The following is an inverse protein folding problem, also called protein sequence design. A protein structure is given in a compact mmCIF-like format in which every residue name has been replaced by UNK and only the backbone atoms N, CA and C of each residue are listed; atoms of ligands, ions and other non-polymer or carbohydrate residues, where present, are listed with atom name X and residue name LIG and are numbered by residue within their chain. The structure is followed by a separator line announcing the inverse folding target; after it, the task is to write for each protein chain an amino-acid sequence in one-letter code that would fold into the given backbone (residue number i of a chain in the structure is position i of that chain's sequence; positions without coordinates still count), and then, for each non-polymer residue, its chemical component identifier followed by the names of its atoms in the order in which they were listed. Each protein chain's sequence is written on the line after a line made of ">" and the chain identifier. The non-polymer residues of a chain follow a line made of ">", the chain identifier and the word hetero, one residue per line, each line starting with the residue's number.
data_IF_022602687242
#
_entry.id   IF_022602687242
#
_cell.length_a   1.000
_cell.length_b   1.000
_cell.length_c   1.000
_cell.angle_alpha   90.00
_cell.angle_beta   90.00
_cell.angle_gamma   90.00
#
_symmetry.space_group_name_H-M   'P 1'
#
loop_
_entity.id
_entity.type
_entity.pdbx_description
1 polymer ?
#
# COMPACT_ATOMS: atom_id res chain seq x y z
N UNK A 1 -12.78 24.66 -0.15
CA UNK A 1 -13.15 23.38 -0.05
C UNK A 1 -14.80 23.38 -0.05
N UNK A 2 -15.72 22.72 -0.23
CA UNK A 2 -17.17 21.98 0.03
C UNK A 2 -16.92 21.74 1.38
N UNK A 3 -17.89 22.14 2.49
CA UNK A 3 -18.04 21.42 3.86
C UNK A 3 -18.79 19.92 2.97
N UNK A 4 -18.13 19.12 3.85
CA UNK A 4 -18.46 17.50 3.53
C UNK A 4 -20.09 17.22 4.29
N UNK A 5 -20.71 16.58 4.12
CA UNK A 5 -22.09 15.93 4.56
C UNK A 5 -22.04 14.98 4.84
N UNK A 6 -22.72 14.31 6.12
CA UNK A 6 -22.62 12.80 6.89
C UNK A 6 -23.78 12.63 7.28
N UNK A 7 -24.54 11.58 6.90
CA UNK A 7 -25.99 11.29 7.42
C UNK A 7 -25.78 10.22 8.32
N UNK A 8 -25.87 10.28 9.43
CA UNK A 8 -25.57 8.66 10.60
C UNK A 8 -27.09 8.15 11.33
N UNK A 9 -27.04 7.09 10.97
CA UNK A 9 -27.72 6.17 12.32
C UNK A 9 -27.45 5.71 13.56
N UNK A 10 -27.88 7.03 14.55
CA UNK A 10 -27.32 6.90 15.77
C UNK A 10 -27.51 5.56 16.40
N UNK A 11 -28.50 4.75 16.06
CA UNK A 11 -28.45 3.55 16.61
C UNK A 11 -27.27 2.24 16.57
N UNK A 12 -26.79 2.72 15.23
CA UNK A 12 -25.73 1.55 14.66
C UNK A 12 -24.73 2.46 14.77
N UNK A 13 -24.05 3.54 14.29
CA UNK A 13 -22.89 4.03 13.96
C UNK A 13 -22.85 4.16 12.46
N UNK A 14 -23.70 3.54 11.34
CA UNK A 14 -23.31 3.48 10.34
C UNK A 14 -23.53 4.60 9.61
N UNK A 15 -23.25 5.18 8.14
CA UNK A 15 -23.16 6.16 7.15
C UNK A 15 -24.98 5.64 6.66
N UNK A 16 -26.13 6.69 6.29
CA UNK A 16 -26.75 6.66 5.40
C UNK A 16 -26.81 7.09 4.20
N UNK A 17 -26.16 7.98 4.47
CA UNK A 17 -25.33 8.79 3.08
C UNK A 17 -24.27 9.58 3.69
N UNK A 18 -23.47 9.80 2.43
CA UNK A 18 -22.22 10.80 2.02
C UNK A 18 -22.47 11.85 0.93
N UNK A 19 -21.83 13.32 0.95
CA UNK A 19 -22.39 14.36 0.40
C UNK A 19 -23.48 13.96 -0.47
N UNK A 20 -24.73 13.50 0.20
CA UNK A 20 -25.48 13.13 -0.86
C UNK A 20 -25.98 11.85 -1.55
N UNK A 21 -24.73 10.84 -1.14
CA UNK A 21 -24.81 9.35 -2.18
C UNK A 21 -25.27 9.27 -0.84
N UNK A 22 -26.13 7.59 -1.30
CA UNK A 22 -27.03 6.62 -0.35
C UNK A 22 -25.36 5.26 0.18
N UNK A 23 -25.52 5.34 1.24
CA UNK A 23 -24.96 4.29 1.54
C UNK A 23 -25.28 3.09 2.56
N UNK A 24 -25.18 1.82 1.99
CA UNK A 24 -25.61 1.14 2.35
C UNK A 24 -24.97 -0.29 2.99
N UNK A 25 -25.68 -1.13 4.23
CA UNK A 25 -24.75 -2.09 5.12
C UNK A 25 -25.39 -3.55 4.97
N UNK A 26 -24.55 -4.79 5.33
CA UNK A 26 -25.19 -5.67 5.53
C UNK A 26 -25.51 -6.04 6.76
N UNK A 27 -26.13 -6.83 7.90
CA UNK A 27 -26.61 -7.39 9.35
C UNK A 27 -25.34 -7.00 9.89
N UNK A 28 -24.45 -7.79 9.27
CA UNK A 28 -22.90 -7.44 10.03
C UNK A 28 -22.47 -6.43 10.27
N UNK A 29 -22.62 -5.30 9.50
CA UNK A 29 -22.40 -3.65 9.15
C UNK A 29 -21.34 -3.75 8.30
N UNK A 30 -20.73 -4.26 7.37
CA UNK A 30 -19.50 -4.25 6.29
C UNK A 30 -20.77 -3.10 5.31
N UNK A 31 -20.03 -2.21 4.98
CA UNK A 31 -20.50 -1.14 3.93
C UNK A 31 -20.76 -2.13 2.38
N UNK A 32 -21.89 -2.39 2.17
CA UNK A 32 -22.20 -3.01 0.99
C UNK A 32 -22.41 -2.12 -0.34
N UNK A 33 -22.55 -0.77 0.24
CA UNK A 33 -22.54 0.06 -1.46
C UNK A 33 -22.03 1.44 -0.66
N UNK A 34 -20.91 2.21 -1.94
CA UNK A 34 -20.53 3.32 -0.89
C UNK A 34 -20.10 4.72 -2.59
N UNK A 35 -21.31 4.55 -3.15
CA UNK A 35 -21.29 5.58 -4.62
C UNK A 35 -20.88 5.08 -5.81
N UNK A 36 -19.23 4.77 -4.82
CA UNK A 36 -18.63 4.17 -6.32
C UNK A 36 -18.67 2.69 -6.55
N UNK A 37 -19.21 1.99 -6.17
CA UNK A 37 -19.65 0.53 -6.25
C UNK A 37 -20.37 -0.15 -4.86
N UNK A 38 -20.42 -1.37 -5.78
CA UNK A 38 -20.95 -2.15 -4.22
C UNK A 38 -20.00 -3.29 -3.91
N UNK A 39 -19.72 -3.51 -2.59
CA UNK A 39 -19.12 -4.32 -2.11
C UNK A 39 -19.49 -5.89 -1.47
N UNK A 40 -19.07 -6.89 -1.65
CA UNK A 40 -19.48 -8.15 -1.02
C UNK A 40 -18.05 -8.57 0.26
N UNK A 41 -18.42 -9.63 0.94
CA UNK A 41 -17.79 -9.76 2.12
C UNK A 41 -18.11 -11.26 2.31
N UNK A 42 -16.42 -11.86 3.00
CA UNK A 42 -16.75 -12.91 3.43
C UNK A 42 -17.22 -13.49 5.01
N UNK A 43 -17.31 -14.74 5.56
CA UNK A 43 -18.20 -14.43 6.57
C UNK A 43 -16.80 -13.90 7.97
N UNK A 44 -15.83 -13.47 7.53
CA UNK A 44 -14.75 -13.33 8.29
C UNK A 44 -15.01 -11.62 8.19
N UNK A 45 -15.53 -11.18 7.14
CA UNK A 45 -16.06 -9.50 7.17
C UNK A 45 -14.42 -8.83 6.25
N UNK A 46 -14.28 -9.59 5.65
CA UNK A 46 -12.73 -9.29 4.27
C UNK A 46 -13.51 -9.25 3.01
N UNK A 47 -13.12 -8.04 2.28
CA UNK A 47 -13.68 -7.92 1.15
C UNK A 47 -13.40 -8.76 0.10
N UNK A 48 -14.43 -9.80 -0.78
CA UNK A 48 -13.65 -10.38 -1.71
C UNK A 48 -14.39 -10.02 -2.69
N UNK A 49 -15.13 -8.13 -3.34
CA UNK A 49 -15.81 -8.02 -4.11
C UNK A 49 -15.80 -6.98 -4.07
N UNK A 50 -15.38 -6.34 -5.03
CA UNK A 50 -15.84 -4.96 -5.57
C UNK A 50 -16.70 -5.24 -6.92
N UNK A 51 -18.22 -4.29 -7.52
CA UNK A 51 -18.47 -3.76 -8.23
C UNK A 51 -18.68 -2.57 -8.68
N UNK A 52 -17.96 -1.59 -9.69
CA UNK A 52 -17.58 -0.19 -9.83
C UNK A 52 -18.31 -0.29 -11.51
N UNK A 53 -19.51 -0.04 -11.35
CA UNK A 53 -20.01 0.08 -12.87
C UNK A 53 -20.17 -1.61 -13.50
N UNK A 54 -19.79 -1.73 -14.96
CA UNK A 54 -19.71 -3.02 -15.20
C UNK A 54 -18.17 -3.63 -14.93
N UNK A 55 -17.19 -3.24 -14.43
CA UNK A 55 -15.97 -4.05 -13.72
C UNK A 55 -16.18 -4.55 -12.73
N UNK A 56 -15.99 -6.18 -12.44
CA UNK A 56 -16.21 -6.90 -11.33
C UNK A 56 -14.18 -7.24 -10.77
N UNK A 57 -14.00 -6.79 -9.69
CA UNK A 57 -12.64 -6.73 -8.79
C UNK A 57 -12.90 -8.06 -7.86
N UNK A 58 -12.15 -8.95 -7.54
CA UNK A 58 -12.11 -9.85 -6.88
C UNK A 58 -10.97 -10.05 -5.88
N UNK A 59 -10.82 -10.70 -4.43
CA UNK A 59 -9.30 -10.42 -3.49
C UNK A 59 -9.79 -11.57 -3.00
N UNK A 60 -8.77 -11.65 -2.66
CA UNK A 60 -8.44 -13.71 -1.88
C UNK A 60 -7.59 -13.17 -0.62
N UNK A 61 -7.44 -14.08 0.65
CA UNK A 61 -7.15 -14.09 1.48
C UNK A 61 -5.99 -15.18 1.87
N UNK A 62 -5.35 -14.80 2.85
CA UNK A 62 -4.32 -16.62 3.42
C UNK A 62 -5.25 -16.39 4.27
N UNK A 63 -5.16 -17.41 5.42
CA UNK A 63 -5.72 -17.92 7.08
C UNK A 63 -5.35 -16.80 7.97
N UNK A 64 -4.36 -15.77 7.70
CA UNK A 64 -4.03 -14.92 8.15
C UNK A 64 -4.47 -13.61 7.91
N UNK A 65 -5.23 -13.42 6.88
CA UNK A 65 -6.36 -12.55 6.58
C UNK A 65 -5.12 -11.71 5.84
N UNK A 66 -4.00 -12.12 4.96
CA UNK A 66 -2.98 -11.46 3.92
C UNK A 66 -3.73 -11.44 2.92
N UNK A 67 -3.98 -10.38 2.20
CA UNK A 67 -4.14 -10.45 0.99
C UNK A 67 -3.67 -11.13 -0.36
N UNK A 68 -3.14 -12.35 -0.45
CA UNK A 68 -2.93 -12.67 -1.35
C UNK A 68 -2.91 -12.72 -2.52
N UNK A 69 -4.11 -12.52 -3.22
CA UNK A 69 -4.52 -12.25 -4.59
C UNK A 69 -5.45 -11.17 -5.09
N UNK A 70 -5.47 -11.10 -5.95
CA UNK A 70 -6.22 -10.01 -6.98
C UNK A 70 -6.47 -10.30 -7.71
N UNK A 71 -7.61 -9.89 -8.79
CA UNK A 71 -8.48 -9.80 -10.37
C UNK A 71 -8.90 -9.28 -10.64
N UNK A 72 -8.49 -8.01 -11.13
CA UNK A 72 -9.01 -6.58 -11.75
C UNK A 72 -9.92 -6.61 -13.24
N UNK A 73 -10.71 -5.88 -13.15
CA UNK A 73 -11.83 -6.04 -14.59
C UNK A 73 -12.14 -7.74 -15.36
N UNK A 74 -12.20 -8.76 -14.21
CA UNK A 74 -12.36 -10.42 -14.79
C UNK A 74 -13.76 -10.88 -14.32
N UNK A 75 -13.77 -12.19 -14.32
CA UNK A 75 -14.33 -13.16 -13.22
C UNK A 75 -13.63 -13.53 -12.20
N UNK A 76 -14.39 -14.44 -11.17
CA UNK A 76 -13.51 -14.78 -9.70
C UNK A 76 -12.58 -16.33 -10.41
N UNK A 77 -13.02 -17.02 -11.83
CA UNK A 77 -12.13 -17.97 -11.85
C UNK A 77 -11.31 -17.41 -13.25
N UNK A 78 -11.91 -16.81 -14.41
CA UNK A 78 -11.43 -16.45 -15.53
C UNK A 78 -11.28 -15.37 -16.15
N UNK A 79 -10.37 -14.95 -16.99
CA UNK A 79 -10.00 -13.05 -17.34
C UNK A 79 -9.61 -11.87 -16.13
N UNK A 80 -9.44 -11.00 -17.34
CA UNK A 80 -8.61 -9.83 -16.00
C UNK A 80 -7.72 -9.94 -15.43
N UNK A 81 -7.32 -8.81 -14.92
CA UNK A 81 -5.44 -8.30 -14.81
C UNK A 81 -5.43 -9.12 -13.35
N UNK A 82 -4.68 -10.26 -12.94
CA UNK A 82 -4.65 -11.31 -11.99
C UNK A 82 -3.31 -10.81 -11.25
N UNK A 83 -2.79 -10.80 -10.09
CA UNK A 83 -2.16 -10.21 -9.47
C UNK A 83 -1.70 -11.23 -8.10
N UNK A 84 -0.48 -11.97 -7.94
CA UNK A 84 -0.21 -12.46 -6.93
C UNK A 84 0.87 -11.68 -5.68
N UNK A 85 0.32 -11.74 -4.52
CA UNK A 85 1.24 -10.86 -3.59
C UNK A 85 1.84 -11.60 -2.76
N UNK A 86 3.65 -11.48 -2.62
CA UNK A 86 4.41 -12.36 -1.89
C UNK A 86 4.93 -11.40 -0.70
N UNK A 87 4.69 -11.91 0.56
CA UNK A 87 4.91 -10.81 1.64
C UNK A 87 6.36 -11.75 1.99
N UNK A 88 7.09 -11.04 2.58
CA UNK A 88 8.55 -11.09 3.65
C UNK A 88 8.28 -11.81 5.05
N UNK A 89 9.61 -12.09 5.28
CA UNK A 89 9.51 -12.60 6.92
C UNK A 89 9.03 -11.89 7.94
N UNK A 90 9.36 -10.97 8.12
CA UNK A 90 8.43 -9.73 8.95
C UNK A 90 6.99 -9.01 7.99
N UNK A 91 6.25 -9.51 7.34
CA UNK A 91 5.23 -9.35 6.79
C UNK A 91 4.43 -8.36 6.11
N UNK A 92 5.90 -7.51 5.66
CA UNK A 92 5.45 -6.52 4.56
C UNK A 92 5.41 -7.20 3.49
N UNK A 93 4.63 -6.55 2.31
CA UNK A 93 4.70 -6.76 0.93
C UNK A 93 5.56 -6.79 0.34
N UNK A 94 6.17 -7.44 0.07
CA UNK A 94 7.76 -7.56 -0.57
C UNK A 94 7.71 -7.73 -2.17
N UNK A 95 6.99 -8.64 -2.84
CA UNK A 95 6.75 -8.34 -4.49
C UNK A 95 5.31 -8.85 -4.79
N UNK A 96 5.26 -8.17 -5.99
CA UNK A 96 3.77 -8.53 -7.01
C UNK A 96 3.84 -9.43 -8.10
N UNK A 97 3.84 -10.37 -8.63
CA UNK A 97 3.48 -11.36 -9.76
C UNK A 97 2.41 -11.43 -10.06
N UNK A 98 2.08 -10.59 -11.54
CA UNK A 98 1.38 -10.59 -12.55
C UNK A 98 1.13 -12.34 -13.14
N UNK A 99 -0.32 -12.51 -13.10
CA UNK A 99 -0.49 -13.94 -13.69
C UNK A 99 -1.34 -13.15 -15.21
N UNK A 100 -0.78 -13.31 -16.33
CA UNK A 100 -1.69 -13.60 -17.61
C UNK A 100 -1.97 -14.89 -18.27
N UNK A 101 -3.34 -15.24 -17.48
CA UNK A 101 -3.98 -16.78 -18.16
C UNK A 101 -3.69 -16.74 -19.84
N UNK A 102 -4.08 -15.43 -20.66
CA UNK A 102 -3.88 -15.71 -21.98
C UNK A 102 -2.61 -15.85 -22.93
N UNK A 103 -1.23 -15.16 -22.46
CA UNK A 103 0.27 -15.01 -22.64
C UNK A 103 1.49 -16.00 -21.88
N UNK A 104 1.17 -16.51 -20.83
CA UNK A 104 2.57 -16.73 -20.26
C UNK A 104 1.76 -17.88 -18.88
N UNK A 105 2.54 -18.62 -17.95
CA UNK A 105 2.38 -19.05 -16.97
C UNK A 105 2.72 -17.93 -15.86
N UNK A 106 2.78 -17.93 -14.58
CA UNK A 106 3.10 -16.88 -13.65
C UNK A 106 4.55 -16.37 -14.05
N UNK A 107 4.58 -15.32 -14.04
CA UNK A 107 6.00 -14.32 -14.13
C UNK A 107 7.15 -15.25 -13.27
N UNK A 108 7.80 -15.36 -13.86
CA UNK A 108 9.19 -15.70 -13.88
C UNK A 108 10.26 -14.83 -12.83
N UNK A 109 9.68 -13.73 -13.18
CA UNK A 109 9.96 -12.58 -12.14
C UNK A 109 9.22 -11.62 -11.51
N UNK A 110 9.04 -10.89 -10.36
CA UNK A 110 8.23 -10.15 -9.99
C UNK A 110 7.75 -8.92 -11.02
N UNK A 111 6.34 -8.25 -10.82
CA UNK A 111 6.03 -6.96 -11.64
C UNK A 111 6.80 -6.05 -10.60
N UNK A 112 6.53 -6.24 -8.86
CA UNK A 112 6.55 -5.02 -8.91
C UNK A 112 7.32 -5.36 -7.26
N UNK A 113 8.33 -4.75 -7.05
CA UNK A 113 8.81 -5.01 -5.78
C UNK A 113 9.46 -3.94 -5.26
N UNK A 114 9.31 -4.23 -3.46
CA UNK A 114 8.81 -3.33 -2.37
C UNK A 114 10.31 -3.45 -1.23
N UNK A 115 10.96 -2.60 -0.97
CA UNK A 115 12.48 -1.95 -0.41
C UNK A 115 12.14 -1.58 1.04
N UNK A 116 12.23 -1.68 2.12
CA UNK A 116 11.76 -1.56 2.99
C UNK A 116 13.12 -1.68 4.41
N UNK A 117 13.14 -0.46 5.11
CA UNK A 117 14.11 -0.34 6.06
C UNK A 117 13.04 0.01 7.80
N UNK A 118 13.84 -0.53 8.75
CA UNK A 118 13.25 -0.63 9.63
C UNK A 118 11.78 -0.24 9.90
N UNK A 119 10.84 -1.32 8.83
CA UNK A 119 9.13 -1.32 8.60
C UNK A 119 9.00 -0.17 7.83
N UNK A 120 9.77 1.02 7.33
CA UNK A 120 9.27 1.68 6.48
C UNK A 120 9.25 1.58 4.96
N UNK A 121 8.49 1.75 3.98
CA UNK A 121 8.78 1.36 2.81
C UNK A 121 9.74 2.75 1.90
N UNK A 122 10.75 2.81 1.72
CA UNK A 122 11.63 3.35 1.19
C UNK A 122 12.24 3.26 -0.36
N UNK A 123 11.94 2.33 -0.64
CA UNK A 123 12.11 2.11 -2.33
C UNK A 123 11.21 1.32 -3.03
N UNK A 124 10.92 1.51 -4.16
CA UNK A 124 9.77 0.38 -5.06
C UNK A 124 10.48 0.65 -6.40
N UNK A 125 10.27 -0.62 -7.05
CA UNK A 125 10.47 -1.33 -8.46
C UNK A 125 9.01 -1.47 -9.02
N UNK A 126 9.28 -1.18 -10.37
CA UNK A 126 7.75 -1.80 -11.10
C UNK A 126 8.39 -1.97 -12.76
N UNK A 127 8.54 -2.73 -13.00
CA UNK A 127 8.86 -3.48 -13.71
C UNK A 127 7.94 -3.06 -15.41
N UNK A 128 6.68 -2.93 -14.92
CA UNK A 128 6.05 -2.31 -15.82
C UNK A 128 6.05 -0.30 -16.40
N UNK A 129 7.05 -0.28 -15.66
CA UNK A 129 7.59 1.35 -15.93
C UNK A 129 8.42 1.27 -16.80
N UNK A 130 8.73 2.44 -17.68
CA UNK A 130 10.30 2.25 -18.66
C UNK A 130 10.99 2.96 -17.79
N UNK A 131 12.42 2.85 -18.09
CA UNK A 131 13.05 4.13 -18.12
C UNK A 131 13.50 4.36 -16.26
N UNK A 132 14.08 5.66 -15.86
CA UNK A 132 13.94 6.06 -14.78
C UNK A 132 12.85 5.57 -13.90
N UNK A 133 11.70 5.52 -13.94
CA UNK A 133 10.30 5.32 -13.47
C UNK A 133 10.25 4.29 -13.20
N UNK A 134 11.17 3.35 -13.32
CA UNK A 134 11.09 2.06 -12.89
C UNK A 134 11.13 1.66 -11.32
N UNK A 135 12.52 2.69 -11.02
CA UNK A 135 13.00 2.56 -9.53
C UNK A 135 12.51 3.75 -8.72
N UNK A 136 11.83 4.05 -7.83
CA UNK A 136 11.58 5.18 -7.01
C UNK A 136 11.43 4.94 -6.12
N UNK A 137 11.84 6.52 -5.27
CA UNK A 137 12.53 6.50 -3.63
C UNK A 137 11.21 7.16 -3.35
N UNK A 138 10.76 6.69 -2.29
CA UNK A 138 9.63 7.52 -1.51
C UNK A 138 10.38 8.26 -0.26
N UNK A 139 9.35 9.53 -0.20
CA UNK A 139 9.92 10.88 0.93
C UNK A 139 7.82 10.76 1.68
N UNK A 140 8.25 10.19 2.86
CA UNK A 140 6.80 10.28 3.74
C UNK A 140 7.07 11.03 4.93
N UNK A 141 5.68 11.27 5.57
CA UNK A 141 5.44 12.62 6.14
C UNK A 141 5.64 11.86 7.49
N UNK A 142 5.51 12.92 8.38
CA UNK A 142 4.99 12.06 9.77
C UNK A 142 4.49 10.60 10.17
N UNK A 143 3.48 10.37 9.36
CA UNK A 143 2.43 9.56 9.41
C UNK A 143 2.64 7.77 8.73
N UNK A 144 3.99 8.67 7.71
CA UNK A 144 4.28 7.51 7.18
C UNK A 144 3.71 7.37 5.81
N UNK A 145 3.01 8.67 5.55
CA UNK A 145 2.15 8.87 3.94
C UNK A 145 3.26 9.45 3.01
N UNK A 146 3.10 8.79 2.16
CA UNK A 146 3.90 8.63 0.44
C UNK A 146 3.35 10.30 0.33
N UNK A 147 4.59 11.46 0.41
CA UNK A 147 4.43 12.82 0.11
C UNK A 147 4.81 12.74 -1.28
N UNK A 148 6.27 12.15 -1.33
CA UNK A 148 6.80 12.53 -2.92
C UNK A 148 7.54 11.47 -3.43
N UNK A 149 7.67 11.06 -4.90
CA UNK A 149 8.16 9.96 -5.65
C UNK A 149 9.57 9.85 -5.94
N UNK A 150 10.71 10.11 -6.16
CA UNK A 150 11.91 10.61 -6.52
C UNK A 150 12.29 9.33 -7.71
N UNK A 151 12.03 9.83 -9.15
CA UNK A 151 12.64 8.40 -10.18
C UNK A 151 13.94 8.31 -10.24
N UNK A 152 14.72 6.92 -10.41
CA UNK A 152 15.96 7.13 -10.63
C UNK A 152 17.20 8.30 -11.54
N UNK A 153 16.42 9.20 -11.98
CA UNK A 153 17.12 10.30 -12.72
C UNK A 153 17.67 11.12 -11.63
N UNK A 154 16.61 11.23 -10.61
CA UNK A 154 16.96 12.03 -9.08
C UNK A 154 16.81 13.88 -9.79
N UNK A 155 15.81 13.77 -10.88
CA UNK A 155 15.62 15.22 -11.56
C UNK A 155 14.25 15.69 -10.76
N UNK A 156 14.64 16.82 -10.19
CA UNK A 156 13.55 17.43 -9.89
C UNK A 156 12.40 18.06 -10.51
N UNK A 157 12.17 17.83 -11.47
CA UNK A 157 11.42 17.71 -12.80
C UNK A 157 10.26 16.56 -12.60
N UNK A 158 11.29 15.38 -12.49
CA UNK A 158 10.69 14.09 -12.29
C UNK A 158 10.02 13.54 -11.01
N UNK A 159 10.02 14.54 -10.27
CA UNK A 159 9.59 14.18 -8.73
C UNK A 159 7.68 14.44 -8.38
N UNK A 160 7.72 13.30 -8.52
CA UNK A 160 5.57 13.40 -8.50
C UNK A 160 5.81 13.65 -6.50
N UNK A 161 4.52 14.70 -6.69
CA UNK A 161 4.10 14.73 -4.94
C UNK A 161 2.50 14.72 -4.68
N UNK A 162 2.49 14.04 -3.32
CA UNK A 162 1.00 14.04 -3.11
C UNK A 162 0.89 14.71 -1.80
N UNK A 163 -0.52 15.55 -1.89
CA UNK A 163 -0.84 15.69 -0.83
C UNK A 163 -1.59 15.64 -0.12
N UNK A 164 -2.06 15.46 1.34
CA UNK A 164 -3.66 14.81 2.22
C UNK A 164 -4.43 15.47 2.69
N UNK A 165 -5.47 15.68 2.91
CA UNK A 165 -6.57 16.09 3.81
C UNK A 165 -6.11 15.56 5.01
N UNK A 166 -6.24 15.44 6.13
CA UNK A 166 -6.24 15.24 7.57
C UNK A 166 -6.66 13.20 7.37
N UNK A 167 -7.51 13.12 6.63
CA UNK A 167 -7.58 11.78 6.56
C UNK A 167 -7.79 10.74 5.56
N UNK A 168 -6.79 11.78 4.88
CA UNK A 168 -6.03 10.65 3.52
C UNK A 168 -6.50 11.15 2.31
N UNK A 169 -7.62 11.68 2.25
CA UNK A 169 -7.76 12.21 1.18
C UNK A 169 -6.82 13.13 -0.60
N UNK A 170 -6.54 12.56 -1.04
CA UNK A 170 -5.76 13.17 -1.92
C UNK A 170 -5.80 14.40 -2.30
N UNK A 171 -5.35 15.21 -2.31
CA UNK A 171 -5.75 16.78 -3.26
C UNK A 171 -5.22 16.24 -4.22
N UNK A 172 -5.38 16.53 -5.43
CA UNK A 172 -4.79 16.03 -6.96
C UNK A 172 -4.71 17.87 -7.91
N UNK A 173 -4.09 17.88 -8.60
CA UNK A 173 -3.96 19.79 -9.63
C UNK A 173 -5.12 20.06 -9.70
N UNK A 174 -5.78 19.66 -10.23
CA UNK A 174 -7.63 19.72 -10.55
C UNK A 174 -7.97 20.91 -9.23
N UNK A 175 -8.05 20.70 -8.08
CA UNK A 175 -8.06 21.25 -6.87
C UNK A 175 -7.72 22.95 -6.59
N UNK A 176 -7.75 23.56 -8.08
CA UNK A 176 -7.32 24.87 -7.90
C UNK A 176 -6.53 25.43 -7.72
N UNK A 177 -5.74 25.06 -7.28
CA UNK A 177 -4.20 25.80 -7.52
C UNK A 177 -3.25 25.40 -8.51
N UNK A 178 -1.96 26.34 -8.32
CA UNK A 178 -1.30 26.14 -9.29
C UNK A 178 0.47 25.26 -8.96
N UNK A 179 -0.56 23.88 -9.24
CA UNK A 179 0.10 22.55 -8.98
C UNK A 179 0.31 21.85 -10.23
N UNK A 180 -0.34 22.31 -11.49
CA UNK A 180 0.24 22.59 -12.40
C UNK A 180 2.20 22.14 -13.47
N UNK A 181 2.53 21.06 -13.42
CA UNK A 181 3.64 21.16 -14.03
C UNK A 181 5.05 21.01 -12.05
N UNK A 182 4.00 20.46 -11.72
CA UNK A 182 5.19 20.32 -10.01
C UNK A 182 5.08 19.32 -9.38
N UNK A 183 4.99 18.16 -10.85
CA UNK A 183 4.31 16.94 -10.15
C UNK A 183 3.38 16.33 -9.93
N UNK A 184 2.25 17.57 -9.00
CA UNK A 184 1.14 16.88 -8.68
C UNK A 184 -0.13 16.58 -9.75
N UNK A 185 0.79 16.22 -10.85
CA UNK A 185 -0.67 15.81 -11.79
C UNK A 185 -0.88 14.36 -12.50
N UNK A 186 -1.89 14.09 -12.58
CA UNK A 186 -2.64 13.17 -13.01
C UNK A 186 -1.80 12.84 -14.31
N UNK A 187 -1.09 11.48 -14.74
CA UNK A 187 -2.05 10.40 -13.91
C UNK A 187 -0.60 9.21 -13.40
N UNK A 188 -1.84 8.78 -12.27
CA UNK A 188 -1.70 7.50 -11.47
C UNK A 188 0.07 7.04 -11.29
N UNK A 189 0.26 7.78 -10.47
CA UNK A 189 1.60 6.90 -9.90
C UNK A 189 1.24 5.51 -9.73
N UNK A 190 2.42 4.48 -9.86
CA UNK A 190 1.97 2.90 -10.00
C UNK A 190 2.65 2.59 -8.27
N UNK A 191 2.82 3.74 -7.22
CA UNK A 191 3.10 3.23 -6.25
C UNK A 191 1.73 3.38 -5.62
N UNK A 192 1.39 2.27 -5.01
CA UNK A 192 -0.05 2.02 -4.43
C UNK A 192 -0.31 2.27 -3.09
N UNK A 193 0.96 2.86 -1.76
CA UNK A 193 1.01 3.28 -0.98
C UNK A 193 1.08 4.64 -0.47
N UNK A 194 -0.32 5.05 -0.42
CA UNK A 194 -0.64 6.40 -0.30
C UNK A 194 -0.73 6.76 1.41
N UNK A 195 -1.61 7.08 1.78
CA UNK A 195 -2.00 7.52 3.16
C UNK A 195 -1.43 6.52 4.25
N UNK A 196 -0.26 7.28 5.09
CA UNK A 196 0.25 5.79 6.01
C UNK A 196 0.97 4.64 5.80
N UNK A 197 1.29 4.92 4.73
CA UNK A 197 2.00 3.87 4.02
C UNK A 197 0.57 2.42 2.68
N UNK A 198 -0.34 3.04 3.64
CA UNK A 198 -1.32 1.64 3.28
C UNK A 198 -1.36 1.68 1.77
N UNK A 199 -2.25 0.65 1.02
CA UNK A 199 -2.17 0.47 -0.43
C UNK A 199 -3.75 0.69 -0.65
N UNK A 200 -3.50 1.72 -1.52
CA UNK A 200 -4.61 1.92 -2.19
C UNK A 200 -5.35 1.30 -2.77
N UNK A 201 -6.19 1.01 -3.60
CA UNK A 201 -6.87 0.10 -4.36
C UNK A 201 -7.51 1.21 -5.51
N UNK A 202 -7.09 1.47 -6.92
CA UNK A 202 -7.54 2.20 -7.56
C UNK A 202 -8.85 2.11 -7.88
N UNK A 203 -9.16 1.01 -7.85
CA UNK A 203 -10.48 0.74 -8.50
C UNK A 203 -11.94 0.83 -7.65
N UNK A 204 -11.52 1.08 -5.87
CA UNK A 204 -12.29 1.38 -5.19
C UNK A 204 -12.35 2.52 -4.23
N UNK A 205 -10.71 3.31 -4.29
CA UNK A 205 -10.64 4.23 -3.66
C UNK A 205 -10.14 4.15 -2.20
N UNK A 206 -10.34 2.91 -2.07
CA UNK A 206 -10.29 2.26 -0.53
C UNK A 206 -8.69 2.03 -0.76
N UNK A 207 -7.88 2.05 1.02
CA UNK A 207 -6.91 1.62 1.48
C UNK A 207 -7.29 0.64 2.26
N UNK A 208 -6.45 -0.42 2.26
CA UNK A 208 -6.25 -1.69 2.70
C UNK A 208 -5.50 -1.40 3.85
N UNK A 209 -5.87 -1.81 4.91
CA UNK A 209 -4.82 -1.74 6.00
C UNK A 209 -4.39 -3.25 6.51
N UNK A 210 -5.20 -4.19 6.57
CA UNK A 210 -4.89 -5.62 6.72
C UNK A 210 -6.54 -6.05 7.04
N UNK A 211 -6.97 -5.63 8.40
CA UNK A 211 -8.02 -6.42 9.18
C UNK A 211 -9.32 -5.34 8.36
N UNK A 212 -9.32 -4.20 7.43
CA UNK A 212 -10.65 -3.69 7.33
C UNK A 212 -9.74 -3.02 6.69
N UNK A 213 -11.03 -2.29 5.43
CA UNK A 213 -10.87 -1.09 4.46
C UNK A 213 -11.07 -0.07 5.08
N UNK A 214 -10.20 1.22 4.53
CA UNK A 214 -10.32 2.72 5.16
C UNK A 214 -11.04 3.41 3.81
N UNK A 215 -12.01 3.88 4.32
CA UNK A 215 -12.61 5.04 3.26
C UNK A 215 -12.15 6.61 3.37
N UNK A 216 -11.23 7.16 2.80
CA UNK A 216 -10.59 8.46 3.13
C UNK A 216 -11.52 9.54 2.65
N UNK A 217 -12.60 9.23 2.02
CA UNK A 217 -13.35 10.08 1.82
C UNK A 217 -14.86 10.45 2.35
N UNK A 218 -15.10 9.46 3.10
CA UNK A 218 -15.63 8.86 4.49
C UNK A 218 -14.54 9.55 5.94
N UNK A 219 -13.69 9.28 5.44
CA UNK A 219 -12.67 9.28 7.18
C UNK A 219 -13.07 8.43 8.12
N UNK A 220 -13.37 7.22 7.67
CA UNK A 220 -13.81 6.20 8.37
C UNK A 220 -13.50 4.60 8.24
N UNK A 221 -13.31 3.55 8.23
CA UNK A 221 -13.94 2.29 8.14
C UNK A 221 -15.03 1.78 7.73
N UNK A 222 -14.89 1.14 6.35
CA UNK A 222 -16.08 0.55 5.74
C UNK A 222 -16.84 -0.94 6.45
N UNK A 223 -15.93 -1.70 7.21
CA UNK A 223 -16.57 -2.68 8.34
C UNK A 223 -16.25 -2.38 9.47
N UNK A 224 -17.24 -3.14 10.75
CA UNK A 224 -16.90 -2.94 11.78
C UNK A 224 -15.30 -3.25 12.59
N UNK A 225 -14.54 -2.70 13.92
CA UNK A 225 -13.75 -2.95 14.31
C UNK A 225 -13.85 -4.64 14.90
N UNK A 226 -12.75 -5.57 14.88
CA UNK A 226 -12.97 -6.75 15.13
C UNK A 226 -12.65 -7.10 16.50
N UNK A 227 -11.90 -5.65 17.15
CA UNK A 227 -11.26 -5.69 18.67
C UNK A 227 -12.88 -4.64 19.13
N UNK A 228 -13.80 -5.35 19.34
CA UNK A 228 -15.08 -4.38 19.64
C UNK A 228 -15.09 -4.60 21.25
N UNK A 229 -14.62 -4.95 22.05
CA UNK A 229 -14.68 -5.01 23.37
C UNK A 229 -12.98 -5.38 23.69
N UNK A 230 -12.24 -4.07 24.33
CA UNK A 230 -11.08 -4.68 25.26
C UNK A 230 -11.42 -3.81 26.25
N UNK A 231 -10.87 -3.67 27.82
CA UNK A 231 -10.74 -3.15 28.90
C UNK A 231 -9.92 -1.70 27.91
N UNK A 232 -9.20 -1.79 27.73
CA UNK A 232 -8.68 -0.10 27.61
C UNK A 232 -9.80 0.76 26.81
N UNK A 233 -10.64 -0.17 25.61
CA UNK A 233 -11.67 1.31 24.97
C UNK A 233 -12.72 1.22 25.77
N UNK A 234 -12.79 -0.18 26.73
CA UNK A 234 -14.48 0.41 27.66
C UNK A 234 -14.40 2.00 28.52
N UNK A 235 -12.87 2.20 28.82
CA UNK A 235 -12.40 3.59 29.24
C UNK A 235 -12.44 4.34 28.61
N UNK A 236 -12.41 4.21 27.16
CA UNK A 236 -12.07 5.53 26.15
C UNK A 236 -13.35 5.54 25.41
N UNK A 237 -14.76 6.39 25.89
CA UNK A 237 -15.75 5.93 24.82
C UNK A 237 -15.60 6.57 23.51
N UNK A 238 -14.71 7.01 23.14
CA UNK A 238 -14.45 7.80 21.77
C UNK A 238 -14.18 6.43 20.94
N UNK A 239 -13.51 5.26 21.53
CA UNK A 239 -13.22 4.02 20.48
C UNK A 239 -14.41 2.83 20.50
N UNK A 240 -15.58 3.15 21.05
CA UNK A 240 -16.25 2.74 21.33
C UNK A 240 -17.55 2.74 19.54
N UNK A 241 -17.37 3.61 18.78
CA UNK A 241 -17.57 3.84 17.50
C UNK A 241 -16.57 3.01 16.84
N UNK A 242 -17.03 1.60 16.50
CA UNK A 242 -16.48 0.35 16.00
C UNK A 242 -16.31 1.07 14.39
N UNK A 243 -16.66 2.20 13.70
CA UNK A 243 -16.03 2.36 12.47
C UNK A 243 -14.92 3.59 12.38
N UNK A 244 -14.82 4.24 13.46
CA UNK A 244 -14.15 5.75 13.77
C UNK A 244 -12.84 4.81 13.39
N UNK A 245 -11.73 5.95 12.84
CA UNK A 245 -10.62 5.97 12.27
C UNK A 245 -9.48 6.66 13.68
N UNK A 246 -8.91 5.91 13.92
CA UNK A 246 -8.01 6.46 15.44
C UNK A 246 -8.24 7.71 16.03
N UNK A 247 -9.81 7.93 16.43
CA UNK A 247 -10.21 8.15 17.48
C UNK A 247 -10.69 9.90 16.61
N UNK A 248 -10.78 9.68 15.82
CA UNK A 248 -11.23 10.87 14.96
C UNK A 248 -9.57 12.38 15.01
N UNK A 249 -8.46 11.72 15.24
CA UNK A 249 -7.36 12.41 15.48
C UNK A 249 -6.13 11.76 14.49
N UNK A 250 -6.24 11.80 13.01
CA UNK A 250 -5.44 11.21 12.00
C UNK A 250 -3.80 12.32 12.02
N UNK A 251 -3.87 13.05 12.59
CA UNK A 251 -2.70 13.88 12.30
C UNK A 251 -1.43 13.47 13.69
N UNK A 252 -2.46 12.42 14.85
CA UNK A 252 -1.49 12.10 16.22
C UNK A 252 -1.74 10.80 16.28
N UNK A 253 -2.56 9.60 15.96
CA UNK A 253 -2.77 8.67 15.63
C UNK A 253 -2.52 8.18 14.44
N UNK A 254 -2.45 6.51 14.39
CA UNK A 254 -2.02 6.00 12.90
C UNK A 254 -2.78 4.52 13.45
N UNK A 255 -3.38 3.76 12.34
CA UNK A 255 -3.64 2.29 12.48
C UNK A 255 -2.87 1.52 11.82
N UNK A 256 -1.70 0.58 12.21
CA UNK A 256 -0.75 -0.24 11.59
C UNK A 256 -1.49 -0.87 10.95
N UNK A 257 -2.54 -1.92 11.10
CA UNK A 257 -3.32 -3.21 10.44
C UNK A 257 -4.72 -3.06 10.92
N UNK A 258 -5.50 -2.27 11.06
CA UNK A 258 -6.42 -1.82 10.66
C UNK A 258 -7.43 -2.38 12.40
N UNK A 259 -6.74 -2.61 13.37
CA UNK A 259 -7.53 -3.52 14.26
C UNK A 259 -7.02 -2.21 15.39
N UNK A 260 -6.37 -1.85 15.71
CA UNK A 260 -5.79 -0.71 17.13
C UNK A 260 -5.23 0.35 16.23
N UNK A 261 -5.45 1.54 17.16
CA UNK A 261 -4.15 2.88 17.03
C UNK A 261 -2.96 2.76 17.67
N UNK A 262 -2.16 3.35 17.23
CA UNK A 262 -1.02 4.14 17.42
C UNK A 262 -0.56 5.27 17.64
N UNK A 263 0.72 5.86 18.45
CA UNK A 263 0.96 7.23 18.60
C UNK A 263 2.16 7.34 17.15
N UNK A 264 2.22 8.07 16.68
CA UNK A 264 2.41 7.99 15.21
C UNK A 264 4.29 7.87 15.31
N UNK A 265 4.67 8.74 16.81
CA UNK A 265 6.17 8.31 16.81
C UNK A 265 6.76 7.18 17.40
N UNK A 266 5.83 5.84 17.17
CA UNK A 266 6.19 4.73 17.59
C UNK A 266 6.15 3.31 16.28
N UNK A 267 7.16 3.70 15.63
CA UNK A 267 6.94 2.60 14.05
C UNK A 267 7.68 1.82 14.34
N UNK A 268 7.47 0.57 14.78
CA UNK A 268 8.06 -0.37 15.48
C UNK A 268 7.60 -1.64 16.31
N UNK A 269 6.13 -1.13 16.92
CA UNK A 269 5.58 -2.20 17.66
C UNK A 269 4.53 -3.16 16.56
N UNK A 270 4.84 -4.32 16.25
CA UNK A 270 4.69 -5.58 15.48
C UNK A 270 3.68 -5.82 16.50
N UNK A 271 2.53 -6.33 16.27
CA UNK A 271 1.26 -6.55 17.11
C UNK A 271 1.41 -7.94 17.64
N UNK A 272 2.62 -8.37 18.16
CA UNK A 272 2.50 -9.79 18.62
C UNK A 272 3.72 -8.95 20.18
N UNK A 273 3.16 -8.80 21.08
CA UNK A 273 3.31 -9.15 22.85
C UNK A 273 3.04 -7.82 23.78
N UNK A 274 1.74 -8.03 23.68
CA UNK A 274 1.77 -7.11 25.53
C UNK A 274 2.40 -8.51 26.50
N UNK A 275 3.87 -7.77 26.68
CA UNK A 275 4.54 -7.73 27.89
C UNK A 275 5.12 -6.73 28.52
N UNK A 276 4.57 -5.86 29.83
CA UNK A 276 4.86 -4.97 30.08
C UNK A 276 6.15 -5.63 31.45
N UNK A 277 7.22 -5.11 30.70
CA UNK A 277 8.11 -5.30 31.47
C UNK A 277 9.74 -5.62 30.99
N UNK A 278 10.56 -4.79 31.66
CA UNK A 278 12.19 -4.63 31.42
C UNK A 278 12.75 -4.28 30.09
N UNK A 279 13.71 -3.83 30.44
CA UNK A 279 14.55 -2.53 29.52
C UNK A 279 15.23 -4.11 29.29
N UNK A 280 16.09 -4.54 27.93
CA UNK A 280 17.14 -5.59 27.83
C UNK A 280 17.40 -4.96 26.52
N UNK A 281 18.83 -4.46 26.62
CA UNK A 281 19.83 -3.60 25.99
C UNK A 281 20.06 -4.99 24.62
N UNK A 282 19.82 -5.02 23.50
CA UNK A 282 20.40 -5.86 21.80
C UNK A 282 21.44 -4.77 21.94
N UNK A 283 22.49 -5.60 21.30
CA UNK A 283 23.50 -5.34 21.17
C UNK A 283 23.49 -5.67 19.38
N UNK A 284 23.94 -4.96 18.45
CA UNK A 284 23.90 -4.88 17.01
C UNK A 284 25.53 -5.82 16.81
N UNK A 285 25.26 -6.74 15.88
CA UNK A 285 25.84 -7.48 15.15
C UNK A 285 25.61 -7.71 13.77
N UNK A 286 25.98 -6.82 12.84
CA UNK A 286 26.57 -6.88 11.38
C UNK A 286 25.88 -7.54 10.12
N UNK A 287 25.30 -7.24 9.54
CA UNK A 287 24.73 -7.84 8.32
C UNK A 287 24.77 -6.63 7.37
N UNK A 288 26.01 -6.98 7.42
CA UNK A 288 26.72 -6.33 5.94
C UNK A 288 26.89 -7.65 5.34
N UNK A 289 26.85 -7.75 3.58
CA UNK A 289 26.69 -8.64 2.69
C UNK A 289 26.16 -9.81 2.86
N UNK A 290 24.74 -9.61 1.70
CA UNK A 290 24.29 -10.32 1.02
C UNK A 290 22.98 -9.03 -0.01
N UNK A 291 23.44 -8.24 -0.56
CA UNK A 291 22.86 -7.89 -2.07
C UNK A 291 23.91 -6.94 -3.21
N UNK A 292 25.00 -7.24 -2.99
CA UNK A 292 25.79 -6.77 -4.18
C UNK A 292 26.52 -8.08 -5.01
N UNK A 293 26.20 -9.15 -5.82
CA UNK A 293 26.60 -9.61 -6.84
C UNK A 293 25.60 -9.79 -7.81
N UNK A 294 25.10 -8.76 -8.58
CA UNK A 294 24.94 -9.18 -9.92
C UNK A 294 24.92 -7.67 -10.93
N UNK A 295 25.88 -7.03 -10.97
CA UNK A 295 26.21 -5.84 -11.82
C UNK A 295 27.91 -6.01 -12.24
N UNK A 296 28.27 -6.91 -12.79
CA UNK A 296 29.51 -6.56 -13.74
C UNK A 296 29.65 -8.20 -14.36
N UNK A 297 29.31 -8.46 -15.02
CA UNK A 297 29.65 -9.14 -16.59
C UNK A 297 29.62 -8.62 -17.82
N UNK A 298 30.05 -7.45 -18.25
CA UNK A 298 29.94 -7.23 -19.65
C UNK A 298 30.89 -6.33 -19.65
N UNK A 299 32.24 -6.72 -20.32
CA UNK A 299 33.46 -6.12 -20.56
C UNK A 299 34.48 -6.93 -20.92
N UNK A 300 34.66 -7.78 -22.41
CA UNK A 300 35.25 -6.81 -22.91
C UNK A 300 36.91 -7.78 -23.02
N UNK A 301 37.37 -8.77 -23.61
CA UNK A 301 38.12 -9.25 -23.76
C UNK A 301 39.01 -8.12 -24.65
N UNK A 302 40.30 -8.26 -23.67
CA UNK A 302 41.64 -7.24 -24.44
C UNK A 302 42.48 -8.23 -24.65
N UNK A 303 42.49 -8.13 -26.65
CA UNK A 303 43.58 -8.79 -27.14
C UNK A 303 44.91 -8.90 -26.93
N UNK A 304 45.92 -9.82 -26.80
CA UNK A 304 47.31 -9.54 -26.41
C UNK A 304 47.92 -9.82 -27.86
N UNK A 305 48.63 -8.09 -28.28
CA UNK A 305 49.06 -7.69 -29.18
C UNK A 305 50.07 -7.15 -28.45
N UNK A 306 51.75 -8.33 -28.35
CA UNK A 306 52.87 -7.73 -28.27
C UNK A 306 54.24 -8.38 -29.20
N UNK A 307 54.90 -7.47 -30.59
CA UNK A 307 55.40 -8.09 -31.54
C UNK A 307 57.18 -8.05 -31.09
N UNK A 308 57.81 -8.71 -31.78
CA UNK A 308 59.39 -8.80 -31.89
C UNK A 308 60.31 -8.54 -31.26
N UNK A 309 61.20 -9.52 -31.08
CA UNK A 309 62.64 -9.30 -31.34
C UNK A 309 63.28 -10.25 -31.23
N UNK A 310 63.69 -10.69 -32.43
CA UNK A 310 64.91 -11.71 -32.68
C UNK A 310 66.00 -12.26 -31.87
N UNK A 311 65.96 -13.53 -31.96
CA UNK A 311 67.99 -13.89 -32.56
C UNK A 311 67.87 -15.29 -32.49
N UNK A 312 68.16 -15.95 -33.52
CA UNK A 312 69.38 -17.21 -33.75
C UNK A 312 68.86 -18.12 -33.75
N UNK A 313 69.65 -19.46 -34.93
CA UNK A 313 70.14 -20.64 -35.03
C UNK A 313 70.06 -21.49 -34.84
N UNK A 314 70.09 -22.18 -36.11
CA UNK A 314 70.63 -23.34 -36.62
C UNK A 314 70.03 -24.33 -36.69
N UNK A 315 70.16 -25.64 -38.03
CA UNK A 315 69.89 -26.41 -38.37
C UNK A 315 68.66 -26.90 -38.62
#
# INVERSE_FOLDING_TARGET
>A
MTRKSFVVDAATNRLTSSDGCAMTYDAAGNQTYDCVGTHSYDAENRMTKAVQGSSNNYYFYDASGKRVRRILNGSQTWGGQETWFVYGFEGELAAEYAYNQVTAPLATAPQKEYGYRGGKLLVFWDGTQAGDDQLKWLVTDQLGSTRMEANKSGSLTGIRRHDYLPFGEELVASTGAQRGGVGYEPPASSVRQRFTGKERDTETGLDFFGARYFSSTQGRFTSYDPLWTTAKRLVDPQQLNLYSYVRNNPLKYVDPDGMDLVLTAMPGRNSRSICWGSKKKIELMSIWLLVMERIASSGVDPGHRRGGSIADHLM
#
